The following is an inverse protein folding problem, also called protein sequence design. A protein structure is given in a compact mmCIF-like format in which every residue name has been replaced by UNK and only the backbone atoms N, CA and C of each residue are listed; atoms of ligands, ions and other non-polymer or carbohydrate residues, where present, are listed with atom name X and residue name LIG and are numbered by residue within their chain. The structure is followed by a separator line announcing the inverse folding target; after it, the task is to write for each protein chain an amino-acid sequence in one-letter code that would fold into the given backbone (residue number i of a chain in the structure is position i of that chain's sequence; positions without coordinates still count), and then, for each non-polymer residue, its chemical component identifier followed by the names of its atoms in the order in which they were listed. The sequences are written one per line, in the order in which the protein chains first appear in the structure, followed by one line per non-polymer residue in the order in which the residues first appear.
data_IF_259884113971
#
_entry.id   IF_259884113971
#
_cell.length_a   1.000
_cell.length_b   1.000
_cell.length_c   1.000
_cell.angle_alpha   90.00
_cell.angle_beta   90.00
_cell.angle_gamma   90.00
#
_symmetry.space_group_name_H-M   'P 1'
#
loop_
_entity.id
_entity.type
_entity.pdbx_description
1 polymer ?
#
# COMPACT_ATOMS: atom_id res chain seq x y z
N UNK A 1 2.42 5.13 -15.29
CA UNK A 1 2.63 6.29 -15.04
C UNK A 1 4.53 6.60 -14.37
N UNK A 2 5.06 7.82 -14.87
CA UNK A 2 6.62 7.67 -14.69
C UNK A 2 7.09 7.95 -13.32
N UNK A 3 7.65 6.94 -12.97
CA UNK A 3 8.72 7.09 -11.49
C UNK A 3 9.37 8.32 -11.67
N UNK A 4 9.02 9.09 -11.14
CA UNK A 4 10.01 10.72 -10.82
C UNK A 4 11.18 9.74 -9.74
N UNK A 5 12.09 9.96 -10.97
CA UNK A 5 13.53 9.44 -9.99
C UNK A 5 13.80 10.80 -8.66
N UNK A 6 13.91 10.36 -7.84
CA UNK A 6 13.93 10.96 -6.19
C UNK A 6 15.30 10.86 -5.88
N UNK A 7 16.38 11.98 -5.85
CA UNK A 7 17.32 12.80 -6.01
C UNK A 7 17.70 12.85 -4.06
N UNK A 8 18.91 12.81 -3.58
CA UNK A 8 19.10 12.54 -2.15
C UNK A 8 19.82 14.77 -1.91
N UNK A 9 19.05 15.05 -1.36
CA UNK A 9 19.05 16.84 -1.31
C UNK A 9 20.52 16.97 -0.49
N UNK A 10 21.28 15.84 0.03
CA UNK A 10 22.60 16.19 0.58
C UNK A 10 24.04 15.67 -0.40
N UNK A 11 23.53 14.75 -1.31
CA UNK A 11 25.01 14.48 -2.42
C UNK A 11 24.12 14.30 -3.65
N UNK A 12 23.24 14.45 -4.22
CA UNK A 12 22.74 14.15 -5.50
C UNK A 12 22.19 13.25 -5.93
N UNK A 13 23.15 11.70 -5.04
CA UNK A 13 22.87 10.35 -5.60
C UNK A 13 20.91 10.52 -5.84
N UNK A 14 20.53 9.02 -6.98
CA UNK A 14 19.15 8.44 -6.55
C UNK A 14 18.92 8.06 -5.78
N UNK A 15 17.78 8.21 -5.40
CA UNK A 15 17.07 7.40 -3.75
C UNK A 15 16.28 6.03 -4.27
N UNK A 16 16.62 4.91 -3.58
CA UNK A 16 16.47 3.44 -3.79
C UNK A 16 14.61 4.10 -2.84
N UNK A 17 13.90 3.10 -3.35
CA UNK A 17 12.42 3.01 -2.64
C UNK A 17 12.68 1.68 -1.82
N UNK A 18 12.76 2.27 -0.47
CA UNK A 18 12.79 0.98 0.89
C UNK A 18 11.50 0.65 1.09
N UNK A 19 10.66 1.23 1.41
CA UNK A 19 9.18 1.18 2.08
C UNK A 19 7.83 1.89 1.03
N UNK A 20 7.03 0.93 0.75
CA UNK A 20 5.44 1.34 0.49
C UNK A 20 4.85 1.06 1.48
N UNK A 21 3.90 1.98 2.22
CA UNK A 21 3.03 1.57 2.87
C UNK A 21 1.87 2.42 3.66
N UNK A 22 1.66 2.02 4.78
CA UNK A 22 0.95 2.90 5.85
C UNK A 22 1.58 3.30 6.89
N UNK A 23 1.62 4.46 7.12
CA UNK A 23 2.19 5.43 8.09
C UNK A 23 1.24 5.53 9.23
N UNK A 24 1.00 4.98 10.41
CA UNK A 24 0.53 5.81 11.56
C UNK A 24 1.27 6.88 11.73
N UNK A 25 0.54 8.09 11.78
CA UNK A 25 0.76 9.56 12.12
C UNK A 25 0.26 10.19 13.42
N UNK A 26 0.83 10.35 14.67
CA UNK A 26 0.61 10.51 15.27
C UNK A 26 -0.26 12.33 15.07
N UNK A 27 -1.25 12.76 15.07
CA UNK A 27 -2.17 14.12 14.73
C UNK A 27 -1.31 14.79 15.99
N UNK A 28 -0.54 15.99 16.12
CA UNK A 28 -0.84 16.88 17.15
C UNK A 28 -1.90 18.07 16.99
N UNK A 29 -2.75 17.08 17.75
CA UNK A 29 -3.93 17.97 17.85
C UNK A 29 -4.96 17.99 19.53
N UNK A 30 -4.08 18.85 20.61
CA UNK A 30 -3.84 18.78 21.67
C UNK A 30 -5.34 18.37 22.79
N UNK A 31 -6.21 18.03 22.02
CA UNK A 31 -7.74 17.22 22.33
C UNK A 31 -8.09 15.97 22.09
N UNK A 32 -7.77 15.84 20.76
CA UNK A 32 -7.98 13.97 20.77
C UNK A 32 -6.85 13.00 19.68
N UNK A 33 -6.50 12.18 20.59
CA UNK A 33 -5.79 11.38 19.85
C UNK A 33 -6.50 10.63 18.85
N UNK A 34 -6.56 11.18 17.70
CA UNK A 34 -6.80 10.47 16.36
C UNK A 34 -5.79 9.68 15.64
N UNK A 35 -5.67 8.29 15.77
CA UNK A 35 -4.48 7.30 15.00
C UNK A 35 -4.99 7.68 13.30
N UNK A 36 -4.31 9.05 12.66
CA UNK A 36 -4.06 9.66 11.38
C UNK A 36 -3.21 8.49 10.68
N UNK A 37 -3.68 7.81 9.42
CA UNK A 37 -2.92 6.81 8.87
C UNK A 37 -2.45 7.80 7.21
N UNK A 38 -1.49 7.68 6.96
CA UNK A 38 -1.08 7.88 5.76
C UNK A 38 -0.09 6.49 5.18
N UNK A 39 -0.92 6.78 3.39
CA UNK A 39 0.33 6.20 2.81
C UNK A 39 1.66 6.91 2.52
N UNK A 40 2.67 6.34 3.08
CA UNK A 40 3.96 6.70 2.51
C UNK A 40 5.08 6.08 1.69
N UNK A 41 5.68 6.12 0.60
CA UNK A 41 6.57 5.64 0.39
C UNK A 41 8.02 6.72 1.02
N UNK A 42 9.14 5.85 1.20
CA UNK A 42 9.98 6.01 2.21
C UNK A 42 11.56 5.51 0.90
N UNK A 43 12.24 6.49 0.78
CA UNK A 43 13.34 6.32 0.30
C UNK A 43 14.42 6.71 0.96
N UNK A 44 15.45 6.04 0.61
CA UNK A 44 16.85 6.17 1.26
C UNK A 44 17.94 5.92 0.52
N UNK A 45 18.81 7.19 0.81
CA UNK A 45 19.39 7.06 -0.11
C UNK A 45 21.19 6.50 0.50
N UNK A 46 21.26 5.37 -0.59
CA UNK A 46 22.45 4.53 -0.41
C UNK A 46 23.96 5.16 0.12
N UNK A 47 23.97 6.32 -0.50
CA UNK A 47 25.59 6.92 -0.27
C UNK A 47 25.29 7.18 1.49
N UNK A 48 24.20 8.36 1.86
CA UNK A 48 24.69 9.13 3.00
C UNK A 48 23.48 8.56 3.99
N UNK A 49 22.62 7.47 3.55
CA UNK A 49 21.88 7.10 4.76
C UNK A 49 20.45 8.01 4.68
N UNK A 50 20.23 9.16 4.11
CA UNK A 50 19.16 9.99 4.26
C UNK A 50 17.95 9.20 3.60
N UNK A 51 16.85 9.69 5.11
CA UNK A 51 15.68 8.66 4.79
C UNK A 51 14.69 9.71 4.19
N UNK A 52 14.03 10.22 3.33
CA UNK A 52 12.84 10.85 2.91
C UNK A 52 11.57 10.30 2.30
N UNK A 53 10.61 11.19 3.22
CA UNK A 53 9.37 10.50 3.27
C UNK A 53 8.62 11.39 2.15
N UNK A 54 7.93 10.63 0.94
CA UNK A 54 7.37 11.21 -0.15
C UNK A 54 6.05 10.85 0.34
N UNK A 55 4.82 12.05 0.22
CA UNK A 55 3.18 12.08 0.96
C UNK A 55 2.99 10.80 -0.50
N UNK A 56 2.22 9.51 -0.97
CA UNK A 56 1.44 9.57 -1.88
C UNK A 56 0.23 10.55 -2.56
N UNK A 57 -0.20 10.53 -3.98
CA UNK A 57 -0.51 11.08 -4.64
C UNK A 57 -2.05 11.16 -4.13
N UNK A 58 -2.46 10.56 -3.37
CA UNK A 58 -4.07 10.26 -3.31
C UNK A 58 -4.16 10.90 -1.79
N UNK A 59 -5.75 11.81 -1.64
CA UNK A 59 -5.56 13.00 -0.87
C UNK A 59 -6.09 11.71 0.52
N UNK A 60 -6.53 12.42 1.46
CA UNK A 60 -6.69 11.79 3.04
C UNK A 60 -8.64 11.40 3.35
N UNK A 61 -9.21 12.03 1.83
CA UNK A 61 -10.42 12.37 1.81
C UNK A 61 -10.72 10.38 0.61
N UNK A 62 -9.54 10.45 0.01
CA UNK A 62 -9.84 9.62 -1.12
C UNK A 62 -9.20 8.22 -0.30
N UNK A 63 -8.72 8.44 0.61
CA UNK A 63 -8.64 6.89 1.83
C UNK A 63 -9.38 6.72 2.53
N UNK A 64 -10.60 7.92 3.27
CA UNK A 64 -11.41 7.61 3.71
C UNK A 64 -12.13 6.71 3.06
N UNK A 65 -12.23 7.18 1.74
CA UNK A 65 -13.75 6.41 1.33
C UNK A 65 -13.36 5.45 0.47
N UNK A 66 -11.72 4.79 0.51
CA UNK A 66 -11.95 3.45 0.07
C UNK A 66 -11.78 2.67 1.68
N UNK A 67 -11.46 3.20 2.52
CA UNK A 67 -11.58 2.29 3.55
C UNK A 67 -12.61 2.28 4.05
N UNK A 68 -13.95 3.27 4.14
CA UNK A 68 -15.42 3.14 4.25
C UNK A 68 -15.66 2.08 3.12
N UNK A 69 -15.68 2.12 1.59
CA UNK A 69 -15.94 1.57 0.93
C UNK A 69 -15.63 -0.01 1.05
N UNK A 70 -14.54 0.06 1.70
CA UNK A 70 -13.82 -1.56 2.46
C UNK A 70 -14.61 -2.05 3.30
N UNK A 71 -14.86 -1.41 4.52
CA UNK A 71 -15.72 -2.10 5.69
C UNK A 71 -17.59 -2.08 5.05
N UNK A 72 -17.59 -1.59 4.76
CA UNK A 72 -19.28 -1.42 3.60
C UNK A 72 -19.48 -2.79 3.10
N UNK A 73 -18.40 -3.11 2.24
CA UNK A 73 -18.22 -4.45 2.04
C UNK A 73 -18.51 -5.96 2.87
N UNK A 74 -19.53 -6.44 2.98
CA UNK A 74 -20.25 -7.14 3.62
C UNK A 74 -19.30 -8.33 2.82
N UNK A 75 -18.98 -8.60 2.17
CA UNK A 75 -18.34 -10.00 1.12
C UNK A 75 -17.38 -10.00 1.40
N UNK A 76 -16.72 -10.53 2.47
CA UNK A 76 -15.33 -10.91 2.77
C UNK A 76 -14.53 -11.03 1.44
N UNK A 77 -14.68 -12.23 0.47
CA UNK A 77 -13.97 -11.96 -0.92
C UNK A 77 -14.10 -10.94 -1.66
N UNK A 78 -14.70 -9.95 -1.62
CA UNK A 78 -14.79 -8.52 -2.59
C UNK A 78 -13.89 -8.00 -1.59
N UNK A 79 -13.49 -7.71 -0.17
CA UNK A 79 -13.05 -7.27 0.90
C UNK A 79 -10.82 -7.43 -0.25
N UNK A 80 -10.78 -8.98 0.08
CA UNK A 80 -9.44 -9.63 -0.23
C UNK A 80 -9.42 -9.32 -2.29
N UNK A 81 -10.41 -9.25 -2.76
CA UNK A 81 -10.61 -8.95 -4.50
C UNK A 81 -9.57 -7.23 -4.50
N UNK A 82 -10.30 -6.14 -3.65
CA UNK A 82 -10.22 -4.70 -3.27
C UNK A 82 -8.79 -5.10 -3.26
N UNK A 83 -8.12 -5.37 -1.87
CA UNK A 83 -6.57 -5.54 -0.99
C UNK A 83 -5.83 -5.84 -2.25
N UNK A 84 -6.23 -7.21 -2.96
CA UNK A 84 -5.06 -7.59 -3.89
C UNK A 84 -5.21 -7.11 -5.30
N UNK A 85 -6.15 -6.25 -5.24
CA UNK A 85 -6.01 -5.68 -6.84
C UNK A 85 -4.59 -5.34 -7.43
N UNK A 86 -3.68 -4.87 -7.11
CA UNK A 86 -2.51 -4.48 -7.75
C UNK A 86 -1.71 -5.69 -7.53
N UNK A 87 -1.61 -6.82 -6.77
CA UNK A 87 -1.08 -7.55 -6.84
C UNK A 87 -0.37 -8.36 -8.08
N UNK A 88 0.99 -8.70 -8.43
CA UNK A 88 1.16 -9.28 -9.88
C UNK A 88 0.93 -10.29 -9.76
N UNK A 89 0.68 -11.34 -10.96
CA UNK A 89 0.26 -12.84 -10.48
C UNK A 89 1.09 -13.66 -9.84
N UNK A 90 2.36 -13.40 -9.71
CA UNK A 90 3.45 -14.10 -8.93
C UNK A 90 2.96 -13.54 -7.16
N UNK A 91 2.61 -12.99 -6.86
CA UNK A 91 1.99 -12.36 -5.37
C UNK A 91 0.87 -13.46 -5.58
N UNK A 92 -0.17 -13.11 -6.64
CA UNK A 92 -1.56 -13.58 -6.04
C UNK A 92 -0.91 -15.79 -6.14
N UNK A 93 -0.02 -15.89 -7.04
CA UNK A 93 -0.46 -17.21 -7.14
C UNK A 93 0.44 -17.78 -5.29
N UNK A 94 1.36 -17.04 -4.86
CA UNK A 94 1.84 -17.06 -3.25
C UNK A 94 1.00 -17.17 -2.03
N UNK A 95 -0.69 -16.18 -2.50
CA UNK A 95 -1.26 -16.30 -2.01
C UNK A 95 -2.67 -17.14 -1.64
N UNK A 96 -2.45 -17.81 -3.18
CA UNK A 96 -3.10 -19.27 -3.23
C UNK A 96 -2.69 -20.33 -2.65
N UNK A 97 -1.06 -20.78 -2.75
CA UNK A 97 -0.40 -21.59 -2.19
C UNK A 97 -0.33 -21.23 -0.68
N UNK A 98 -0.52 -20.07 -0.19
CA UNK A 98 -0.01 -20.12 0.90
C UNK A 98 -0.69 -20.69 2.00
N UNK A 99 -0.34 -21.13 3.18
CA UNK A 99 -1.14 -22.48 4.14
C UNK A 99 -1.84 -21.38 4.70
N UNK A 100 -1.41 -20.49 5.62
CA UNK A 100 -1.82 -19.53 6.23
C UNK A 100 -2.73 -18.07 5.98
N UNK A 101 -2.28 -18.44 4.60
CA UNK A 101 -4.01 -17.87 4.27
C UNK A 101 -5.30 -18.00 4.53
N UNK A 102 -6.82 -17.13 4.64
CA UNK A 102 -8.01 -17.51 4.39
C UNK A 102 -8.65 -18.49 3.40
N UNK A 103 -9.23 -18.86 3.79
CA UNK A 103 -10.21 -19.45 2.42
C UNK A 103 -10.95 -18.07 1.26
N UNK A 104 -11.23 -17.60 2.00
CA UNK A 104 -11.33 -16.42 1.30
C UNK A 104 -10.89 -15.14 0.32
N UNK A 105 -9.52 -15.40 1.16
CA UNK A 105 -8.45 -14.53 0.48
C UNK A 105 -7.69 -15.69 -1.01
N UNK A 106 -7.83 -16.70 -0.18
CA UNK A 106 -7.63 -17.67 -1.83
C UNK A 106 -8.44 -17.67 -3.23
N UNK A 107 -9.86 -17.48 -2.36
CA UNK A 107 -10.59 -17.26 -3.59
C UNK A 107 -10.77 -16.61 -4.37
N UNK A 108 -10.32 -15.26 -3.22
CA UNK A 108 -10.58 -13.66 -4.14
C UNK A 108 -9.12 -13.62 -5.09
N UNK A 109 -7.89 -14.01 -4.67
CA UNK A 109 -6.45 -14.56 -5.08
C UNK A 109 -6.90 -15.07 -6.83
N UNK A 110 -7.78 -16.61 -6.56
CA UNK A 110 -7.82 -16.97 -7.80
C UNK A 110 -8.84 -16.74 -8.95
N UNK A 111 -9.77 -15.45 -8.12
CA UNK A 111 -11.34 -14.63 -9.24
C UNK A 111 -9.48 -13.70 -10.12
N UNK A 112 -9.42 -12.80 -9.42
CA UNK A 112 -8.03 -11.71 -9.86
C UNK A 112 -7.20 -12.56 -10.70
N UNK A 113 -6.50 -13.75 -10.66
CA UNK A 113 -5.73 -14.24 -11.56
C UNK A 113 -6.68 -14.54 -12.69
N UNK A 114 -7.70 -15.44 -12.69
CA UNK A 114 -8.13 -15.55 -13.63
C UNK A 114 -8.89 -14.37 -14.68
N UNK A 115 -9.33 -13.15 -14.09
CA UNK A 115 -9.29 -12.33 -14.47
C UNK A 115 -8.27 -11.58 -15.24
N UNK A 116 -7.32 -11.77 -14.88
CA UNK A 116 -5.67 -11.36 -15.68
C UNK A 116 -5.15 -12.18 -16.91
N UNK A 117 -5.85 -13.51 -16.92
CA UNK A 117 -5.40 -14.61 -18.34
C UNK A 117 -6.41 -14.55 -19.14
N UNK A 118 -7.84 -13.63 -18.90
CA UNK A 118 -8.56 -13.49 -19.98
C UNK A 118 -8.07 -12.11 -20.56
#
# INVERSE_FOLDING_TARGET
MAEEKKTCPFCGAEMALHYTGWLAMRGNKVVQLTEDFMEAQLYLCPNCRFMAWFKPLTSVEEFEQEQQALEDTKDPVKKFEILFRDYSEKKLQKVIEGRDYLPEAKKAAQNLLRRKGE
#
